data_IF_689390160002
#
_entry.id   IF_689390160002
#
_cell.length_a   1.000
_cell.length_b   1.000
_cell.length_c   1.000
_cell.angle_alpha   90.00
_cell.angle_beta   90.00
_cell.angle_gamma   90.00
#
_symmetry.space_group_name_H-M   'P 1'
#
loop_
_entity.id
_entity.type
_entity.pdbx_description
1 polymer ?
#
# COMPACT_ATOMS: atom_id res chain seq x y z
N UNK A 1 -18.20 -1.92 5.72
CA UNK A 1 -17.55 -2.79 5.90
C UNK A 1 -15.92 -2.34 6.42
N UNK A 2 -15.44 -2.10 7.46
CA UNK A 2 -14.30 -1.18 7.32
C UNK A 2 -13.34 -2.37 7.71
N UNK A 3 -12.75 -3.18 6.64
CA UNK A 3 -11.68 -4.25 6.81
C UNK A 3 -10.56 -3.69 7.91
N UNK A 4 -9.86 -2.80 7.39
CA UNK A 4 -9.21 -1.60 8.20
C UNK A 4 -9.05 -1.85 9.87
N UNK A 5 -10.22 -1.83 10.66
CA UNK A 5 -10.41 -1.85 12.18
C UNK A 5 -9.57 -3.08 12.12
N UNK A 6 -9.65 -4.32 11.38
CA UNK A 6 -9.18 -5.76 11.97
C UNK A 6 -7.85 -5.70 12.15
N UNK A 7 -6.99 -4.74 11.12
CA UNK A 7 -5.94 -5.42 10.76
C UNK A 7 -4.97 -4.36 11.89
N UNK A 8 -3.92 -5.48 13.10
CA UNK A 8 -3.25 -4.63 13.69
C UNK A 8 -2.32 -3.27 13.71
N UNK A 9 -2.01 -3.27 12.21
CA UNK A 9 -1.27 -2.40 11.96
C UNK A 9 -1.69 -0.88 12.19
N UNK A 10 -3.57 -0.89 11.69
CA UNK A 10 -4.38 0.26 11.74
C UNK A 10 -4.41 0.65 12.92
N UNK A 11 -4.06 1.57 13.70
CA UNK A 11 -4.91 2.00 15.00
C UNK A 11 -6.15 2.81 15.35
N UNK A 12 -6.37 3.47 14.40
CA UNK A 12 -7.53 4.22 13.57
C UNK A 12 -7.80 4.44 12.18
N UNK A 13 -8.08 3.85 11.92
CA UNK A 13 -8.90 3.40 10.34
C UNK A 13 -9.60 4.92 10.25
N UNK A 14 -9.25 4.85 8.95
CA UNK A 14 -10.31 6.46 8.49
C UNK A 14 -11.94 5.91 8.48
N UNK A 15 -12.65 7.14 8.76
CA UNK A 15 -13.99 7.23 8.15
C UNK A 15 -13.89 7.27 6.52
N UNK A 16 -15.37 6.61 6.23
CA UNK A 16 -15.56 6.36 4.90
C UNK A 16 -15.34 7.28 4.27
N UNK A 17 -16.39 8.18 4.81
CA UNK A 17 -15.87 10.09 3.67
C UNK A 17 -14.63 10.61 3.87
N UNK A 18 -13.85 9.94 4.68
CA UNK A 18 -12.33 10.47 4.38
C UNK A 18 -11.52 9.45 3.26
N UNK A 19 -12.14 8.21 2.75
CA UNK A 19 -11.46 7.28 1.95
C UNK A 19 -12.17 7.80 0.71
N UNK A 20 -13.62 8.36 0.81
CA UNK A 20 -13.81 8.49 -0.63
C UNK A 20 -13.41 10.45 -1.02
N UNK A 21 -12.81 10.87 -0.17
CA UNK A 21 -12.21 12.40 -0.08
C UNK A 21 -11.19 12.19 -0.88
N UNK A 22 -10.56 10.77 -0.49
CA UNK A 22 -8.53 10.94 -0.24
C UNK A 22 -8.58 10.21 -1.73
N UNK A 23 -9.61 9.28 -2.66
CA UNK A 23 -9.84 8.44 -3.37
C UNK A 23 -10.71 9.44 -5.00
N UNK A 24 -10.43 10.36 -4.82
CA UNK A 24 -11.30 11.50 -5.95
C UNK A 24 -10.59 11.11 -6.52
N UNK A 25 -11.07 10.77 -8.01
CA UNK A 25 -10.20 10.48 -9.07
C UNK A 25 -10.26 9.06 -9.16
N UNK A 26 -8.92 8.92 -10.02
CA UNK A 26 -8.58 7.54 -10.55
C UNK A 26 -7.89 6.87 -8.84
N UNK A 27 -8.55 5.83 -8.66
CA UNK A 27 -7.85 5.21 -7.61
C UNK A 27 -8.68 3.50 -7.90
N UNK A 28 -7.86 2.67 -6.67
CA UNK A 28 -8.16 1.27 -6.69
C UNK A 28 -8.54 0.84 -5.52
N UNK A 29 -9.43 0.29 -5.41
CA UNK A 29 -9.01 -0.73 -4.28
C UNK A 29 -9.68 -1.85 -4.31
N UNK A 30 -9.06 -2.77 -3.50
CA UNK A 30 -9.12 -3.80 -3.51
C UNK A 30 -8.97 -4.72 -2.62
N UNK A 31 -10.15 -5.97 -2.29
CA UNK A 31 -10.16 -6.97 -0.96
C UNK A 31 -9.85 -8.34 -1.91
N UNK A 32 -9.05 -9.10 -0.78
CA UNK A 32 -9.14 -10.31 -1.04
C UNK A 32 -9.56 -10.83 -0.49
N UNK A 33 -10.27 -11.99 -0.25
CA UNK A 33 -11.12 -13.06 0.11
C UNK A 33 -10.73 -14.27 0.10
N UNK A 34 -11.08 -15.17 1.04
CA UNK A 34 -10.70 -16.60 1.53
C UNK A 34 -11.61 -16.69 2.51
N UNK A 35 -12.86 -17.65 1.50
CA UNK A 35 -13.99 -17.29 2.41
C UNK A 35 -14.64 -15.88 2.66
N UNK A 36 -14.08 -15.68 3.31
CA UNK A 36 -14.28 -14.00 4.08
C UNK A 36 -12.87 -13.17 3.71
N UNK A 37 -13.52 -11.52 3.91
CA UNK A 37 -12.35 -10.45 3.15
C UNK A 37 -10.82 -11.22 4.35
N UNK A 38 -10.08 -10.92 4.39
CA UNK A 38 -9.12 -11.45 4.88
C UNK A 38 -7.91 -10.56 4.44
N UNK A 39 -7.51 -9.31 3.34
CA UNK A 39 -7.19 -8.43 2.94
C UNK A 39 -7.63 -7.22 2.56
N UNK A 40 -6.97 -6.38 2.43
CA UNK A 40 -7.05 -5.18 1.50
C UNK A 40 -5.84 -4.70 1.08
N UNK A 41 -6.32 -3.64 0.17
CA UNK A 41 -5.21 -2.75 -0.72
C UNK A 41 -5.71 -1.97 -1.23
N UNK A 42 -5.49 -0.07 -1.12
CA UNK A 42 -6.14 1.02 -1.88
C UNK A 42 -4.95 2.07 -2.31
N UNK A 43 -5.09 2.59 -3.49
CA UNK A 43 -3.97 3.78 -3.60
C UNK A 43 -4.79 4.13 -5.10
N UNK A 44 -4.31 5.38 -4.94
CA UNK A 44 -4.56 6.24 -5.78
C UNK A 44 -4.06 7.76 -6.84
N UNK A 45 -4.20 8.10 -7.34
CA UNK A 45 -3.39 9.04 -8.27
C UNK A 45 -2.92 10.41 -7.73
N UNK A 46 -2.45 10.32 -6.25
CA UNK A 46 -2.22 11.46 -5.98
C UNK A 46 -1.13 12.82 -5.97
N UNK A 47 -0.43 12.43 -6.69
CA UNK A 47 0.30 13.50 -7.25
C UNK A 47 0.04 13.95 -8.50
N UNK A 48 -0.67 13.58 -9.40
CA UNK A 48 -0.95 13.77 -10.69
C UNK A 48 0.12 14.42 -11.50
N UNK A 49 1.61 12.91 -11.48
CA UNK A 49 2.42 13.22 -12.22
C UNK A 49 2.68 12.14 -12.96
N UNK A 50 2.10 11.21 -12.79
CA UNK A 50 1.91 9.52 -14.24
C UNK A 50 2.27 8.85 -12.74
N UNK A 51 2.54 9.24 -11.35
CA UNK A 51 3.02 7.79 -9.99
C UNK A 51 1.66 7.65 -9.88
N UNK A 52 1.53 6.40 -9.23
CA UNK A 52 0.22 5.66 -8.46
C UNK A 52 0.60 5.71 -6.76
N UNK A 53 -0.06 6.02 -6.32
CA UNK A 53 0.43 6.22 -4.83
C UNK A 53 -0.40 4.60 -3.67
N UNK A 54 0.41 3.95 -3.56
CA UNK A 54 0.07 2.84 -3.07
C UNK A 54 -0.28 3.14 -1.23
N UNK A 55 -1.40 3.41 -0.74
CA UNK A 55 -1.46 4.40 0.39
C UNK A 55 -2.04 3.52 1.31
N UNK A 56 -2.79 2.39 1.48
CA UNK A 56 -2.82 1.75 2.36
C UNK A 56 -3.04 -0.14 2.02
N UNK A 57 -2.70 -0.85 2.92
CA UNK A 57 -3.19 -1.68 2.36
C UNK A 57 -2.82 -2.65 4.34
N UNK A 58 -2.94 -3.95 3.84
CA UNK A 58 -2.94 -4.83 5.19
C UNK A 58 -3.45 -6.23 5.14
N UNK A 59 -2.90 -7.23 6.10
CA UNK A 59 -3.17 -8.50 5.93
C UNK A 59 -3.54 -9.01 7.14
N UNK A 60 -5.02 -9.98 7.71
CA UNK A 60 -5.02 -10.46 8.60
C UNK A 60 -4.27 -11.61 9.33
N UNK A 61 -3.74 -10.92 10.81
CA UNK A 61 -2.42 -11.83 10.98
C UNK A 61 -2.81 -13.57 11.01
N UNK A 62 -3.90 -13.70 11.10
CA UNK A 62 -3.98 -15.20 10.62
C UNK A 62 -3.53 -15.91 8.97
N UNK A 63 -3.78 -14.73 8.05
CA UNK A 63 -3.99 -15.22 6.72
C UNK A 63 -2.53 -14.67 5.87
N UNK A 64 -1.74 -13.92 7.31
CA UNK A 64 -0.37 -13.61 6.77
C UNK A 64 0.55 -15.24 5.85
N UNK A 65 1.74 -14.60 5.06
CA UNK A 65 2.60 -15.75 4.94
C UNK A 65 1.48 -16.77 4.06
N UNK A 66 0.48 -16.41 3.35
CA UNK A 66 -0.03 -17.30 2.45
C UNK A 66 -0.69 -16.58 1.12
N UNK A 67 0.57 -16.15 0.58
CA UNK A 67 0.43 -15.03 -0.70
C UNK A 67 -0.54 -13.90 -1.31
N UNK A 68 -1.30 -13.76 -0.08
CA UNK A 68 -2.27 -12.50 0.02
C UNK A 68 -1.58 -11.30 -0.52
N UNK A 69 -0.62 -10.79 0.20
CA UNK A 69 0.31 -9.35 0.15
C UNK A 69 0.66 -9.48 -1.24
N UNK A 70 1.47 -10.71 -1.46
CA UNK A 70 2.16 -10.43 -3.31
C UNK A 70 0.35 -10.37 -3.66
N UNK A 71 -0.42 -11.72 -4.22
CA UNK A 71 -1.48 -11.30 -4.90
C UNK A 71 -1.80 -9.88 -5.05
N UNK A 72 -2.24 -9.44 -3.93
CA UNK A 72 -2.70 -7.88 -3.92
C UNK A 72 -1.51 -7.03 -4.45
N UNK A 73 -0.06 -7.11 -4.46
CA UNK A 73 0.84 -6.69 -5.01
C UNK A 73 0.94 -6.39 -6.32
N UNK A 74 1.02 -7.50 -6.62
CA UNK A 74 0.69 -7.96 -8.28
C UNK A 74 -0.70 -7.71 -8.82
N UNK A 75 -1.18 -7.58 -8.13
CA UNK A 75 -2.44 -7.16 -9.44
C UNK A 75 -2.62 -5.47 -9.00
N UNK A 76 -2.25 -4.77 -8.05
CA UNK A 76 -2.29 -3.24 -8.36
C UNK A 76 -1.25 -2.90 -9.09
N UNK A 77 0.16 -3.88 -9.01
CA UNK A 77 0.98 -3.09 -9.97
C UNK A 77 0.62 -3.21 -11.63
N UNK A 78 -0.21 -4.62 -11.72
CA UNK A 78 -0.41 -4.58 -13.18
C UNK A 78 -1.45 -3.88 -13.55
N UNK A 79 -2.93 -3.71 -12.70
CA UNK A 79 -3.31 -2.46 -13.03
C UNK A 79 -2.98 -0.89 -13.00
N UNK A 80 -1.86 -0.60 -12.50
CA UNK A 80 -1.11 0.72 -12.55
C UNK A 80 -0.43 1.22 -13.48
N UNK A 81 -0.09 -0.31 -14.39
CA UNK A 81 0.65 -0.45 -15.41
C UNK A 81 -0.40 -0.37 -16.49
N UNK A 82 -1.34 -0.92 -16.33
CA UNK A 82 -2.44 -0.67 -17.47
C UNK A 82 -2.94 0.64 -17.85
N UNK A 83 -2.96 1.04 -16.69
CA UNK A 83 -3.75 2.09 -16.55
C UNK A 83 -2.50 3.99 -17.05
N UNK A 84 -1.36 3.11 -17.09
CA UNK A 84 -0.83 3.96 -18.10
C UNK A 84 0.16 4.96 -16.97
N UNK A 85 0.33 4.25 -15.58
CA UNK A 85 0.85 5.22 -14.74
C UNK A 85 2.75 4.13 -15.07
N UNK A 86 3.69 5.12 -14.57
CA UNK A 86 4.91 4.84 -14.36
C UNK A 86 5.37 4.32 -13.98
N UNK A 87 5.59 4.81 -12.50
CA UNK A 87 5.36 4.93 -11.31
C UNK A 87 4.65 3.91 -10.00
N UNK A 88 5.24 3.13 -9.32
CA UNK A 88 4.29 3.16 -7.66
C UNK A 88 5.13 3.31 -6.64
N UNK A 89 4.55 4.51 -6.48
CA UNK A 89 5.22 5.09 -5.02
C UNK A 89 4.71 4.33 -3.69
N UNK A 90 5.39 4.49 -2.25
CA UNK A 90 4.81 4.13 -1.20
C UNK A 90 5.29 4.63 -0.03
N UNK A 91 4.88 5.36 1.20
CA UNK A 91 5.37 5.49 2.37
C UNK A 91 5.22 4.32 3.53
N UNK A 92 6.52 4.78 4.47
CA UNK A 92 6.06 3.42 5.17
C UNK A 92 6.81 4.21 6.28
N UNK A 93 6.68 3.49 7.53
CA UNK A 93 7.64 3.63 8.48
C UNK A 93 8.79 2.77 8.99
N UNK A 94 9.97 3.96 9.55
CA UNK A 94 10.85 2.68 9.52
C UNK A 94 11.02 1.64 10.29
N UNK A 95 10.13 1.38 11.27
CA UNK A 95 9.87 0.51 12.54
C UNK A 95 9.23 -1.02 11.59
N UNK A 96 8.51 -0.82 10.46
CA UNK A 96 7.80 -1.51 9.81
C UNK A 96 8.64 -2.48 8.91
N UNK A 97 9.36 -3.30 9.39
CA UNK A 97 10.84 -3.54 8.62
C UNK A 97 9.89 -4.89 7.45
N UNK A 98 8.94 -5.70 7.95
CA UNK A 98 8.54 -6.98 7.04
C UNK A 98 8.04 -5.76 6.01
N UNK A 99 7.42 -4.20 6.06
CA UNK A 99 7.01 -3.88 4.89
C UNK A 99 8.19 -3.89 3.60
N UNK A 100 9.44 -3.12 4.82
CA UNK A 100 10.47 -2.05 3.36
C UNK A 100 10.79 -3.85 2.86
N UNK A 101 11.49 -4.86 3.62
CA UNK A 101 11.97 -6.25 3.18
C UNK A 101 10.59 -6.48 1.98
N UNK A 102 9.99 -6.62 2.08
CA UNK A 102 8.39 -7.23 1.41
C UNK A 102 8.89 -6.43 -0.28
N UNK A 103 8.62 -4.87 0.14
CA UNK A 103 9.11 -4.30 -0.80
C UNK A 103 10.35 -4.01 -1.68
N UNK A 104 11.68 -3.67 -1.14
CA UNK A 104 12.66 -4.24 -1.86
C UNK A 104 12.45 -5.50 -2.54
N UNK A 105 11.92 -7.00 -1.87
CA UNK A 105 11.98 -7.59 -3.03
C UNK A 105 11.24 -7.79 -3.84
N UNK A 106 10.21 -6.96 -4.18
CA UNK A 106 9.54 -6.71 -4.97
C UNK A 106 10.62 -5.66 -6.49
N UNK A 107 11.25 -5.41 -6.12
CA UNK A 107 11.92 -4.21 -6.97
C UNK A 107 11.73 -2.88 -6.73
N UNK A 108 11.23 -2.46 -5.16
CA UNK A 108 11.20 -1.02 -4.98
C UNK A 108 12.55 -0.85 -4.28
N UNK A 109 12.80 0.65 -4.72
CA UNK A 109 14.10 1.30 -3.67
C UNK A 109 13.57 2.11 -2.86
N UNK A 110 14.45 2.24 -1.90
CA UNK A 110 14.17 3.60 -1.38
C UNK A 110 14.70 5.02 -1.90
N UNK A 111 13.98 5.85 -1.85
CA UNK A 111 14.10 7.04 -2.56
C UNK A 111 14.53 8.32 -1.56
N UNK A 112 13.56 8.45 -0.44
CA UNK A 112 13.71 9.33 0.35
C UNK A 112 13.52 8.77 1.80
N UNK A 113 13.87 9.24 3.10
CA UNK A 113 13.93 9.10 4.18
C UNK A 113 13.74 10.40 5.06
N UNK A 114 12.36 10.59 5.73
CA UNK A 114 12.09 11.80 6.42
C UNK A 114 12.46 11.42 8.33
N UNK A 115 13.41 12.11 8.77
CA UNK A 115 13.71 11.43 9.62
C UNK A 115 13.10 12.21 11.24
N UNK A 116 12.32 11.47 11.89
CA UNK A 116 11.24 11.95 12.78
C UNK A 116 11.94 11.13 14.13
N UNK A 117 10.80 12.27 14.97
CA UNK A 117 11.50 11.38 16.70
C UNK A 117 9.75 10.87 17.37
N UNK A 118 10.57 9.72 17.77
CA UNK A 118 11.71 8.33 17.91
C UNK A 118 11.91 8.18 16.30
N UNK A 119 13.18 7.69 16.46
CA UNK A 119 13.33 6.94 15.01
C UNK A 119 12.92 5.82 13.88
N UNK A 120 12.17 4.79 15.00
CA UNK A 120 11.45 4.03 14.69
C UNK A 120 10.02 4.46 13.54
N UNK A 121 10.06 5.79 13.94
CA UNK A 121 8.71 6.47 13.09
C UNK A 121 9.20 7.09 11.89
N UNK A 122 10.66 7.88 11.31
CA UNK A 122 11.06 7.81 10.56
C UNK A 122 10.08 7.44 8.73
N UNK A 123 9.47 8.34 8.04
CA UNK A 123 9.10 8.23 7.10
C UNK A 123 10.16 7.79 6.07
N UNK A 124 9.71 6.38 5.45
CA UNK A 124 10.56 5.63 4.15
C UNK A 124 9.88 5.91 2.86
N UNK A 125 10.12 6.62 1.95
CA UNK A 125 9.63 6.27 0.49
C UNK A 125 9.95 5.54 0.08
N UNK A 126 9.44 4.73 -1.28
CA UNK A 126 9.89 3.83 -1.76
C UNK A 126 9.16 3.77 -2.98
N UNK A 127 9.89 3.46 -4.18
CA UNK A 127 9.24 3.59 -5.69
C UNK A 127 9.61 2.09 -6.36
N UNK A 128 8.59 1.94 -7.47
CA UNK A 128 8.99 0.56 -8.01
C UNK A 128 8.64 1.28 -9.82
N UNK A 129 9.84 1.15 -10.53
CA UNK A 129 9.08 1.74 -12.02
C UNK A 129 8.46 0.58 -12.41
N UNK A 130 7.46 0.87 -13.30
CA UNK A 130 6.16 -0.20 -14.08
C UNK A 130 6.47 -0.33 -15.49
N UNK A 131 7.93 0.26 -15.81
CA UNK A 131 8.28 0.29 -17.56
C UNK A 131 9.09 -0.72 -17.04
N UNK A 132 8.92 -1.84 -18.04
CA UNK A 132 10.00 -2.79 -18.38
C UNK A 132 10.98 -2.67 -19.38
#
# INVERSE_FOLDING_TARGET
>A
MDLSSKIPEFNSPYKIDEYKKRCAGKYLALIAEIDKPVGFKIGYDRFKNGSFYSWMGGVLPKFRRMGVAYSLANFQEKWAAENKFSLILLKTRKKHDGMIAFSLNRGFIITEETQITPDEETRIWMQKSLNS
#
